data_IF_748684371383
#
_entry.id   IF_748684371383
#
_cell.length_a   1.000
_cell.length_b   1.000
_cell.length_c   1.000
_cell.angle_alpha   90.00
_cell.angle_beta   90.00
_cell.angle_gamma   90.00
#
_symmetry.space_group_name_H-M   'P 1'
#
loop_
_entity.id
_entity.type
_entity.pdbx_description
1 polymer ?
#
# COMPACT_ATOMS: atom_id res chain seq x y z
N UNK A 1 8.06 -15.93 7.41
CA UNK A 1 7.41 -16.65 6.79
C UNK A 1 8.34 -17.17 5.63
N UNK A 2 8.51 -18.49 6.09
CA UNK A 2 9.64 -19.52 5.24
C UNK A 2 9.75 -19.24 3.13
N UNK A 3 10.50 -18.31 2.93
CA UNK A 3 10.36 -17.78 1.49
C UNK A 3 10.42 -19.37 0.22
N UNK A 4 9.35 -20.04 0.50
CA UNK A 4 8.71 -21.24 -0.24
C UNK A 4 8.93 -20.84 -1.51
N UNK A 5 9.27 -21.37 -2.37
CA UNK A 5 9.32 -21.02 -3.80
C UNK A 5 7.82 -21.58 -4.35
N UNK A 6 7.13 -20.27 -4.41
CA UNK A 6 6.00 -20.60 -5.26
C UNK A 6 5.77 -21.33 -6.09
N UNK A 7 5.54 -22.64 -6.85
CA UNK A 7 5.83 -22.83 -8.05
C UNK A 7 4.76 -22.83 -9.15
N UNK A 8 4.72 -22.87 -10.44
CA UNK A 8 3.62 -22.55 -11.10
C UNK A 8 2.48 -23.04 -10.75
N UNK A 9 2.65 -24.42 -10.63
CA UNK A 9 1.30 -25.32 -9.82
C UNK A 9 0.72 -24.79 -8.95
N UNK A 10 1.55 -24.15 -7.73
CA UNK A 10 0.94 -23.76 -6.58
C UNK A 10 0.01 -22.46 -6.73
N UNK A 11 0.87 -21.28 -7.49
CA UNK A 11 0.07 -20.37 -8.12
C UNK A 11 -0.99 -20.74 -8.69
N UNK A 12 -0.94 -20.96 -9.91
CA UNK A 12 -2.15 -21.69 -10.38
C UNK A 12 -3.82 -22.35 -9.83
N UNK A 13 -3.39 -23.05 -8.75
CA UNK A 13 -4.64 -23.50 -7.98
C UNK A 13 -4.60 -22.13 -6.76
N UNK A 14 -3.85 -21.62 -6.35
CA UNK A 14 -4.14 -20.34 -5.41
C UNK A 14 -4.74 -19.08 -6.12
N UNK A 15 -4.15 -18.83 -7.47
CA UNK A 15 -4.95 -17.90 -8.11
C UNK A 15 -6.03 -17.85 -8.85
N UNK A 16 -6.42 -19.13 -9.07
CA UNK A 16 -7.62 -19.86 -9.96
C UNK A 16 -7.56 -19.78 -11.83
N UNK A 17 -6.02 -18.85 -12.19
CA UNK A 17 -5.32 -18.41 -13.27
C UNK A 17 -4.93 -20.22 -13.93
N UNK A 18 -5.18 -20.66 -14.90
CA UNK A 18 -4.92 -21.67 -15.69
C UNK A 18 -3.10 -21.80 -15.82
N UNK A 19 -2.76 -23.34 -15.56
CA UNK A 19 -0.71 -23.49 -15.66
C UNK A 19 -0.28 -22.49 -16.27
N UNK A 20 -1.09 -23.16 -18.07
CA UNK A 20 -0.55 -22.58 -19.20
C UNK A 20 -0.43 -21.11 -18.95
N UNK A 21 -2.00 -20.34 -18.62
CA UNK A 21 -2.00 -18.50 -18.38
C UNK A 21 -0.96 -18.42 -18.05
N UNK A 22 -0.18 -18.72 -16.56
CA UNK A 22 0.39 -18.19 -15.26
C UNK A 22 2.14 -18.76 -16.21
N UNK A 23 2.04 -19.54 -16.80
CA UNK A 23 3.40 -20.24 -18.00
C UNK A 23 3.73 -19.08 -18.88
N UNK A 24 2.59 -18.10 -19.52
CA UNK A 24 2.56 -16.90 -20.14
C UNK A 24 3.29 -15.86 -19.55
N UNK A 25 2.26 -15.71 -18.33
CA UNK A 25 2.15 -14.01 -18.02
C UNK A 25 3.70 -14.09 -17.09
N UNK A 26 4.17 -15.07 -16.40
CA UNK A 26 5.29 -15.12 -15.80
C UNK A 26 6.64 -16.02 -16.42
N UNK A 27 6.64 -15.79 -17.39
CA UNK A 27 7.52 -16.42 -18.98
C UNK A 27 8.86 -15.55 -18.04
N UNK A 28 10.16 -16.84 -17.86
CA UNK A 28 11.32 -16.43 -17.64
C UNK A 28 11.59 -15.17 -18.69
N UNK A 29 11.58 -15.02 -20.01
CA UNK A 29 11.56 -14.09 -20.72
C UNK A 29 10.54 -13.52 -21.01
N UNK A 30 11.15 -12.44 -20.50
CA UNK A 30 10.26 -10.90 -20.66
C UNK A 30 9.61 -10.45 -21.79
N UNK A 31 10.07 -10.67 -23.45
CA UNK A 31 9.78 -10.64 -23.96
C UNK A 31 8.82 -11.60 -24.64
N UNK A 32 8.28 -12.70 -24.27
CA UNK A 32 7.56 -13.83 -24.26
C UNK A 32 6.26 -13.77 -23.42
N UNK A 33 6.20 -12.48 -22.63
CA UNK A 33 5.12 -12.16 -21.84
C UNK A 33 3.93 -11.95 -22.17
N UNK A 34 2.83 -12.54 -22.26
CA UNK A 34 1.31 -12.02 -22.84
C UNK A 34 1.34 -11.05 -22.04
N UNK A 35 0.39 -10.41 -22.22
CA UNK A 35 0.15 -8.32 -21.93
C UNK A 35 -0.94 -9.41 -20.23
N UNK A 36 -0.50 -9.02 -19.38
CA UNK A 36 -1.31 -9.25 -18.06
C UNK A 36 -2.65 -8.06 -17.62
N UNK A 37 -3.85 -9.02 -17.79
CA UNK A 37 -5.14 -8.32 -16.76
C UNK A 37 -4.88 -7.67 -15.79
N UNK A 38 -5.67 -6.74 -15.42
CA UNK A 38 -5.87 -6.06 -13.69
C UNK A 38 -6.38 -7.00 -12.77
N UNK A 39 -7.28 -7.57 -12.73
CA UNK A 39 -7.77 -9.01 -12.46
C UNK A 39 -6.69 -10.19 -12.21
N UNK A 40 -5.68 -10.44 -13.37
CA UNK A 40 -5.22 -11.45 -12.81
C UNK A 40 -3.72 -11.00 -12.31
N UNK A 41 -3.28 -9.68 -12.28
CA UNK A 41 -2.50 -9.28 -11.42
C UNK A 41 -2.81 -9.44 -9.71
N UNK A 42 -4.43 -8.73 -9.62
CA UNK A 42 -4.86 -9.08 -8.34
C UNK A 42 -4.87 -10.47 -7.97
N UNK A 43 -5.26 -11.21 -8.74
CA UNK A 43 -5.00 -12.92 -8.26
C UNK A 43 -4.35 -13.26 -7.91
N UNK A 44 -2.90 -13.34 -8.82
CA UNK A 44 -1.99 -13.86 -8.31
C UNK A 44 -1.34 -12.85 -7.35
N UNK A 45 -1.16 -11.69 -6.96
CA UNK A 45 -0.46 -10.90 -5.80
C UNK A 45 -1.51 -11.40 -4.68
N UNK A 46 -2.50 -11.87 -4.45
CA UNK A 46 -3.73 -12.37 -3.10
C UNK A 46 -3.45 -13.66 -2.94
N UNK A 47 -2.88 -14.97 -4.48
CA UNK A 47 -2.19 -15.73 -4.14
C UNK A 47 -0.99 -15.87 -3.39
N UNK A 48 -0.36 -15.10 -3.59
CA UNK A 48 0.91 -14.44 -2.64
C UNK A 48 1.01 -14.08 -1.71
N UNK A 49 -0.37 -14.02 -0.93
CA UNK A 49 -0.19 -13.40 0.26
C UNK A 49 0.47 -11.44 0.32
N UNK A 50 0.31 -10.97 -0.84
CA UNK A 50 0.56 -9.25 -0.78
C UNK A 50 -0.35 -8.69 -1.77
N UNK A 51 -0.68 -7.81 -0.59
CA UNK A 51 -1.38 -6.48 -0.78
C UNK A 51 -1.26 -5.58 -1.92
N UNK A 52 -1.90 -5.51 -2.64
CA UNK A 52 -1.48 -4.31 -4.23
C UNK A 52 -1.06 -3.32 -3.72
N UNK A 53 -1.40 -2.65 -2.32
CA UNK A 53 -1.39 -1.45 -2.61
C UNK A 53 0.26 -1.21 -1.51
N UNK A 54 0.49 -2.59 -0.76
CA UNK A 54 2.09 -2.54 -0.25
C UNK A 54 3.19 -2.73 -1.58
N UNK A 55 2.62 -3.47 -2.90
CA UNK A 55 3.02 -3.70 -3.93
C UNK A 55 3.66 -2.69 -4.57
N UNK A 56 2.67 -1.76 -4.83
CA UNK A 56 2.57 -0.06 -5.56
C UNK A 56 3.44 0.47 -5.01
N UNK A 57 3.40 0.96 -3.65
CA UNK A 57 4.41 1.96 -1.94
C UNK A 57 5.35 1.26 -2.19
N UNK A 58 6.08 -0.22 -2.31
CA UNK A 58 7.13 -0.67 -2.55
C UNK A 58 8.20 -0.61 -4.06
N UNK A 59 7.06 -0.44 -4.94
CA UNK A 59 7.79 -0.06 -6.18
C UNK A 59 8.43 1.12 -6.54
N UNK A 60 6.91 2.16 -6.05
CA UNK A 60 7.23 3.52 -6.62
C UNK A 60 7.93 4.60 -5.40
N UNK A 61 7.99 4.51 -4.12
CA UNK A 61 8.46 4.85 -2.63
C UNK A 61 9.92 3.84 -2.06
N UNK A 62 10.22 3.30 -2.48
CA UNK A 62 11.18 2.28 -2.31
C UNK A 62 12.08 2.01 -3.12
N UNK A 63 12.55 3.17 -4.25
CA UNK A 63 13.46 2.93 -5.43
C UNK A 63 14.79 2.27 -4.28
N UNK A 64 15.31 2.57 -3.39
CA UNK A 64 16.45 1.90 -2.64
C UNK A 64 15.98 0.31 -2.07
N UNK A 65 16.46 -0.80 -2.32
CA UNK A 65 16.44 -1.96 -1.70
C UNK A 65 17.07 -1.91 -0.13
N UNK A 66 17.78 -0.85 0.34
CA UNK A 66 17.90 -0.71 1.76
C UNK A 66 16.96 -0.74 2.67
N UNK A 67 15.91 0.19 1.68
CA UNK A 67 14.75 0.80 2.82
C UNK A 67 14.02 -0.06 2.61
N UNK A 68 13.66 -1.13 1.75
CA UNK A 68 12.61 -2.01 1.10
C UNK A 68 12.62 -3.07 2.33
N UNK A 69 14.00 -3.75 2.89
CA UNK A 69 14.14 -4.75 3.61
C UNK A 69 14.31 -3.93 4.90
N UNK A 70 14.20 -3.10 5.09
CA UNK A 70 14.43 -2.17 6.90
C UNK A 70 13.13 -2.03 7.38
N UNK A 71 13.23 -3.29 8.57
CA UNK A 71 12.36 -3.80 9.98
C UNK A 71 11.97 -2.29 9.95
N UNK A 72 12.27 -1.47 10.10
CA UNK A 72 12.15 0.02 11.00
C UNK A 72 11.00 0.68 10.12
N UNK A 73 11.05 0.51 8.78
CA UNK A 73 9.88 0.99 7.76
C UNK A 73 9.03 -0.09 7.15
N UNK A 74 9.27 -1.25 7.40
CA UNK A 74 8.28 -2.00 7.52
C UNK A 74 6.96 -1.82 7.78
N UNK A 75 6.86 -1.57 9.27
CA UNK A 75 5.60 -0.70 9.90
C UNK A 75 4.95 0.33 9.80
N UNK A 76 5.49 0.90 9.10
CA UNK A 76 5.52 2.19 8.64
C UNK A 76 4.91 2.09 7.53
N UNK A 77 4.97 1.34 6.29
CA UNK A 77 4.84 1.18 5.14
C UNK A 77 3.37 0.64 5.33
N UNK A 78 3.19 -0.42 6.20
CA UNK A 78 2.25 -1.30 6.32
C UNK A 78 1.16 -0.47 7.36
N UNK A 79 1.07 0.71 7.71
CA UNK A 79 0.50 1.70 8.80
C UNK A 79 0.13 2.22 7.14
N UNK A 80 0.75 2.91 6.39
CA UNK A 80 0.41 4.14 5.30
C UNK A 80 -0.47 3.09 4.32
N UNK A 81 -0.26 1.97 3.85
CA UNK A 81 -0.84 1.43 3.62
C UNK A 81 -2.41 1.00 3.71
N UNK A 82 -2.74 0.38 5.00
CA UNK A 82 -3.78 0.29 6.05
C UNK A 82 -4.60 1.74 5.69
N UNK A 83 -3.68 3.25 6.42
CA UNK A 83 -4.40 4.27 6.23
C UNK A 83 -5.39 4.76 4.66
N UNK A 84 -4.19 5.08 3.65
CA UNK A 84 -4.87 4.97 2.33
C UNK A 84 -5.60 3.96 1.32
N UNK A 85 -6.02 2.74 2.50
CA UNK A 85 -6.78 2.13 2.23
C UNK A 85 -8.79 2.68 2.25
N UNK A 86 -8.99 3.26 3.66
CA UNK A 86 -9.60 3.92 4.05
C UNK A 86 -9.67 5.47 3.59
N UNK A 87 -9.05 6.40 3.33
CA UNK A 87 -9.00 7.25 3.11
C UNK A 87 -9.42 7.83 1.72
N UNK A 88 -9.54 7.56 0.75
CA UNK A 88 -9.90 7.97 -0.72
C UNK A 88 -11.76 7.78 -0.49
N UNK A 89 -12.29 6.84 -0.18
CA UNK A 89 -13.60 6.52 0.63
C UNK A 89 -14.39 7.39 1.28
N UNK A 90 -13.56 7.88 2.64
CA UNK A 90 -13.81 8.67 3.59
C UNK A 90 -13.92 10.44 2.90
N UNK A 91 -12.85 10.27 1.99
CA UNK A 91 -12.96 12.00 1.28
C UNK A 91 -14.21 11.94 0.55
N UNK A 92 -14.51 10.61 -0.15
CA UNK A 92 -15.65 10.73 -1.19
C UNK A 92 -16.42 10.97 -0.48
N UNK A 93 -16.67 10.39 0.59
CA UNK A 93 -18.14 10.17 1.76
C UNK A 93 -18.29 12.12 2.52
N UNK A 94 -17.31 12.72 2.43
CA UNK A 94 -17.00 13.81 3.23
C UNK A 94 -17.12 14.60 2.09
N UNK A 95 -16.98 14.61 0.64
CA UNK A 95 -16.97 15.72 -0.08
C UNK A 95 -18.89 15.17 -0.53
N UNK A 96 -19.68 14.51 -0.58
CA UNK A 96 -20.88 14.06 -1.18
C UNK A 96 -21.50 14.68 0.19
N UNK A 97 -20.94 15.21 1.36
CA UNK A 97 -21.96 15.68 2.70
C UNK A 97 -21.60 17.47 2.17
N UNK A 98 -20.74 17.87 1.45
CA UNK A 98 -20.63 19.69 1.13
C UNK A 98 -21.67 19.50 0.47
N UNK A 99 -22.62 20.23 0.51
CA UNK A 99 -24.48 20.20 0.05
C UNK A 99 -23.91 21.24 -1.27
N UNK A 100 -22.90 21.81 -1.45
CA UNK A 100 -22.60 22.76 -2.91
C UNK A 100 -21.57 21.88 -3.68
N UNK A 101 -21.04 20.95 -3.56
CA UNK A 101 -20.06 20.47 -4.08
C UNK A 101 -20.63 19.46 -5.38
N UNK A 102 -20.76 19.51 -6.39
CA UNK A 102 -21.37 18.92 -7.36
C UNK A 102 -20.68 17.86 -8.19
N UNK A 103 -19.20 18.17 -7.81
CA UNK A 103 -18.40 16.87 -8.50
C UNK A 103 -17.72 17.70 -9.18
N UNK A 104 -18.54 18.65 -10.16
CA UNK A 104 -17.45 19.50 -11.32
C UNK A 104 -16.83 20.09 -10.96
N UNK A 105 -16.41 20.56 -9.73
CA UNK A 105 -15.47 21.43 -8.61
C UNK A 105 -14.49 20.73 -8.29
N UNK A 106 -14.03 19.89 -8.28
CA UNK A 106 -13.03 18.47 -8.46
C UNK A 106 -12.01 18.92 -9.38
N UNK A 107 -10.72 19.06 -9.10
CA UNK A 107 -9.71 19.65 -10.12
C UNK A 107 -8.28 18.78 -9.74
N UNK A 108 -7.56 17.92 -10.36
CA UNK A 108 -6.15 17.17 -10.38
C UNK A 108 -5.04 18.44 -9.59
N UNK A 109 -5.32 19.73 -9.57
CA UNK A 109 -4.54 21.15 -9.39
C UNK A 109 -4.28 20.23 -7.38
N UNK A 110 -5.87 20.63 -7.11
CA UNK A 110 -5.87 19.84 -5.35
C UNK A 110 -5.11 18.86 -4.99
N UNK A 111 -4.46 18.02 -5.86
CA UNK A 111 -3.63 16.84 -5.30
C UNK A 111 -2.60 17.37 -4.11
N UNK A 112 -1.66 18.51 -4.89
CA UNK A 112 -0.45 18.82 -4.50
C UNK A 112 -0.76 19.19 -3.02
N UNK A 113 -1.71 20.48 -2.33
CA UNK A 113 -2.14 21.15 -1.82
C UNK A 113 -3.19 19.83 -0.76
N UNK A 114 -3.37 18.55 -1.08
CA UNK A 114 -3.95 18.06 0.01
C UNK A 114 -2.91 16.64 0.17
N UNK A 115 -1.94 16.53 -0.32
CA UNK A 115 -0.88 16.23 0.03
C UNK A 115 0.09 16.24 0.96
N UNK A 116 -0.06 17.41 0.98
CA UNK A 116 0.35 18.63 2.18
C UNK A 116 -0.05 18.80 3.57
N UNK A 117 -1.25 18.41 3.58
CA UNK A 117 -2.21 18.63 4.34
C UNK A 117 -2.36 17.44 5.53
N UNK A 118 -2.25 16.31 4.16
CA UNK A 118 -2.76 14.79 4.77
C UNK A 118 -0.89 14.76 5.75
N UNK A 119 0.01 15.07 4.92
CA UNK A 119 1.32 14.87 5.38
C UNK A 119 1.57 15.60 6.58
N UNK A 120 1.32 17.02 6.68
CA UNK A 120 1.13 17.78 7.77
C UNK A 120 0.36 17.03 8.99
N UNK A 121 -0.46 16.60 8.78
CA UNK A 121 -1.61 15.89 9.57
C UNK A 121 -0.79 14.92 10.53
N UNK A 122 -0.44 14.12 9.87
CA UNK A 122 0.78 13.08 10.11
C UNK A 122 1.59 12.94 11.16
N UNK A 123 2.40 13.74 10.52
CA UNK A 123 4.01 13.99 11.15
C UNK A 123 3.71 14.83 12.81
N UNK A 124 1.82 15.84 13.07
CA UNK A 124 1.96 16.29 13.80
C UNK A 124 1.17 15.02 15.08
N UNK A 125 0.29 14.08 14.55
CA UNK A 125 0.14 13.13 15.45
C UNK A 125 0.99 12.06 15.49
N UNK A 126 1.98 11.85 14.75
CA UNK A 126 3.36 10.92 14.82
C UNK A 126 3.78 11.52 16.53
N UNK A 127 4.28 12.96 16.41
CA UNK A 127 4.96 13.81 17.12
C UNK A 127 4.26 13.59 18.31
N UNK A 128 3.07 14.03 18.20
CA UNK A 128 1.96 13.55 19.92
C UNK A 128 2.15 12.07 20.45
N UNK A 129 2.00 11.23 19.75
CA UNK A 129 2.67 10.24 20.15
C UNK A 129 3.46 9.85 20.64
N UNK A 130 4.76 9.96 20.32
CA UNK A 130 6.02 10.15 20.38
C UNK A 130 6.23 11.25 21.79
N UNK A 131 5.59 12.45 21.98
CA UNK A 131 5.66 13.26 23.14
C UNK A 131 5.13 12.39 24.40
N UNK A 132 4.08 11.76 24.02
CA UNK A 132 2.99 10.72 24.93
C UNK A 132 3.75 10.02 25.62
N UNK A 133 4.34 9.14 24.77
CA UNK A 133 5.90 7.84 25.45
C UNK A 133 6.81 8.58 25.73
N UNK A 134 7.51 9.57 25.86
CA UNK A 134 8.33 10.39 26.63
C UNK A 134 7.98 10.76 27.90
N UNK A 135 6.67 11.04 27.87
CA UNK A 135 6.79 11.89 29.53
C UNK A 135 6.12 10.31 29.85
N UNK A 136 5.41 9.62 29.75
CA UNK A 136 5.00 8.01 30.53
C UNK A 136 6.41 7.61 30.83
N UNK A 137 7.38 7.72 29.85
CA UNK A 137 8.59 7.21 30.10
C UNK A 137 9.64 7.71 31.52
N UNK A 138 9.43 8.81 31.32
CA UNK A 138 9.83 9.39 32.29
C UNK A 138 8.89 9.61 33.71
N UNK A 139 8.00 9.60 33.50
CA UNK A 139 7.02 9.18 34.98
C UNK A 139 7.09 7.94 35.60
N UNK A 140 7.88 6.65 34.80
CA UNK A 140 8.29 5.67 35.18
C UNK A 140 9.59 5.40 36.22
N UNK A 141 10.86 6.62 35.57
CA UNK A 141 11.88 6.87 36.36
C UNK A 141 11.74 7.37 37.44
N UNK A 142 10.50 8.22 37.85
CA UNK A 142 10.73 9.07 38.78
C UNK A 142 9.77 7.84 39.80
N UNK A 143 9.12 7.08 39.71
CA UNK A 143 8.38 6.21 40.32
C UNK A 143 9.26 5.07 41.57
#
# INVERSE_FOLDING_TARGET
MDHDRVGIRSLALHSGIGKSRIGLLLHRDPSKRSAMQINELQAILRALDVELLDAVFCVETLRDENIRYSDRYRTLISMLCALFRHLPASLIAALDDVTDLDGTEVRPEWAGPLERAVTKRIVHEINAVTNRRAMLGDFNIFS
#
